data_IF_568660008953
#
_entry.id   IF_568660008953
#
_cell.length_a   1.000
_cell.length_b   1.000
_cell.length_c   1.000
_cell.angle_alpha   90.00
_cell.angle_beta   90.00
_cell.angle_gamma   90.00
#
_symmetry.space_group_name_H-M   'P 1'
#
loop_
_entity.id
_entity.type
_entity.pdbx_description
1 polymer ?
#
# COMPACT_ATOMS: atom_id res chain seq x y z
N UNK A 1 -38.44 2.98 4.73
CA UNK A 1 -37.03 2.95 4.94
C UNK A 1 -36.57 4.32 6.63
N UNK A 2 -36.09 3.88 7.44
CA UNK A 2 -36.06 5.22 7.99
C UNK A 2 -35.04 6.41 7.54
N UNK A 3 -35.57 7.86 7.64
CA UNK A 3 -34.47 8.72 7.25
C UNK A 3 -33.54 9.27 8.20
N UNK A 4 -32.23 9.24 7.99
CA UNK A 4 -31.19 9.46 8.66
C UNK A 4 -31.71 10.65 9.11
N UNK A 5 -31.40 11.82 10.28
CA UNK A 5 -31.71 12.99 10.59
C UNK A 5 -30.35 13.38 11.05
N UNK A 6 -29.63 12.82 11.85
CA UNK A 6 -28.10 12.93 12.12
C UNK A 6 -27.23 12.04 12.05
N UNK A 7 -26.35 11.78 11.20
CA UNK A 7 -24.77 11.08 11.75
C UNK A 7 -23.88 11.53 12.90
N UNK A 8 -24.34 10.96 13.79
CA UNK A 8 -22.91 10.68 14.65
C UNK A 8 -21.12 10.37 14.83
N UNK A 9 -20.29 10.67 15.13
CA UNK A 9 -19.00 9.73 15.23
C UNK A 9 -18.58 10.19 16.29
N UNK A 10 -17.72 9.10 17.55
CA UNK A 10 -18.47 9.35 18.83
C UNK A 10 -16.65 8.30 18.93
N UNK A 11 -16.33 9.30 20.16
CA UNK A 11 -14.85 8.27 20.20
C UNK A 11 -13.57 8.42 19.89
N UNK A 12 -13.27 9.51 19.16
CA UNK A 12 -12.38 10.03 18.62
C UNK A 12 -12.03 11.60 19.25
N UNK A 13 -10.98 12.17 19.71
CA UNK A 13 -10.71 13.09 20.01
C UNK A 13 -10.04 14.32 19.56
N UNK A 14 -10.27 14.32 17.69
CA UNK A 14 -9.32 15.14 16.71
C UNK A 14 -10.98 15.25 15.70
N UNK A 15 -11.32 16.41 15.91
CA UNK A 15 -12.38 17.04 15.18
C UNK A 15 -11.92 16.63 13.58
N UNK A 16 -10.61 16.64 13.08
CA UNK A 16 -10.71 16.34 11.79
C UNK A 16 -10.55 15.54 11.76
N UNK A 17 -10.21 14.55 12.42
CA UNK A 17 -10.21 12.87 12.07
C UNK A 17 -11.87 12.91 11.76
N UNK A 18 -12.44 13.10 12.44
CA UNK A 18 -14.40 12.65 12.55
C UNK A 18 -14.60 13.51 11.28
N UNK A 19 -14.38 14.42 10.77
CA UNK A 19 -14.37 15.05 9.13
C UNK A 19 -14.01 14.24 8.39
N UNK A 20 -12.76 13.88 8.30
CA UNK A 20 -12.42 12.62 7.31
C UNK A 20 -13.00 11.01 7.49
N UNK A 21 -13.68 10.99 8.30
CA UNK A 21 -14.19 9.18 8.76
C UNK A 21 -16.06 9.70 7.76
N UNK A 22 -16.30 11.53 8.47
CA UNK A 22 -17.18 11.59 7.43
C UNK A 22 -17.58 11.52 6.48
N UNK A 23 -16.81 12.46 5.48
CA UNK A 23 -16.52 12.36 4.01
C UNK A 23 -16.24 10.97 3.30
N UNK A 24 -15.78 9.75 3.95
CA UNK A 24 -16.05 8.18 3.85
C UNK A 24 -16.99 7.78 4.13
N UNK A 25 -18.18 8.14 4.95
CA UNK A 25 -19.26 7.52 4.41
C UNK A 25 -20.24 7.75 3.64
N UNK A 26 -20.60 6.34 3.43
CA UNK A 26 -21.90 6.22 1.82
C UNK A 26 -23.54 7.44 2.73
N UNK A 27 -23.73 6.93 4.20
CA UNK A 27 -24.89 7.31 4.68
C UNK A 27 -24.58 8.92 5.37
N UNK A 28 -25.24 9.51 5.23
CA UNK A 28 -25.40 11.16 5.38
C UNK A 28 -26.74 11.73 6.13
N UNK A 29 -26.46 12.34 6.83
CA UNK A 29 -28.06 13.78 7.10
C UNK A 29 -28.60 13.51 5.53
N UNK A 30 -30.09 13.00 6.23
CA UNK A 30 -31.40 12.68 5.29
C UNK A 30 -30.96 11.93 4.41
N UNK A 31 -30.30 11.09 4.44
CA UNK A 31 -30.00 9.44 3.67
C UNK A 31 -31.36 8.63 3.94
N UNK A 32 -32.12 7.77 3.29
CA UNK A 32 -32.64 6.89 3.79
C UNK A 32 -31.61 5.94 4.99
N UNK A 33 -32.07 4.76 5.71
CA UNK A 33 -31.25 4.33 6.23
C UNK A 33 -31.46 2.90 5.52
N UNK A 34 -30.12 2.23 5.64
CA UNK A 34 -29.93 1.01 4.45
C UNK A 34 -28.92 0.14 5.75
N UNK A 35 -29.12 -0.86 6.25
CA UNK A 35 -28.19 -1.85 6.56
C UNK A 35 -27.22 -2.14 5.97
N UNK A 36 -27.14 -2.66 4.66
CA UNK A 36 -25.93 -2.87 3.15
C UNK A 36 -25.44 -1.69 3.75
N UNK A 37 -25.49 -0.46 3.26
CA UNK A 37 -24.31 0.72 3.11
C UNK A 37 -24.00 0.68 4.94
N UNK A 38 -24.92 0.75 6.27
CA UNK A 38 -23.99 0.78 7.13
C UNK A 38 -22.77 -0.38 7.38
N UNK A 39 -22.94 -1.42 6.75
CA UNK A 39 -21.87 -2.38 6.68
C UNK A 39 -20.62 -2.04 6.03
N UNK A 40 -21.10 -1.21 4.78
CA UNK A 40 -20.28 -0.12 3.84
C UNK A 40 -19.16 -0.02 4.43
N UNK A 41 -20.14 1.09 5.09
CA UNK A 41 -19.37 2.44 5.81
C UNK A 41 -18.65 1.92 7.00
N UNK A 42 -19.22 0.61 7.58
CA UNK A 42 -18.58 -0.09 8.92
C UNK A 42 -16.65 -0.10 8.26
N UNK A 43 -16.91 -0.91 7.04
CA UNK A 43 -15.99 -1.59 6.11
C UNK A 43 -14.62 -0.05 6.03
N UNK A 44 -15.02 0.87 5.57
CA UNK A 44 -14.38 1.98 5.01
C UNK A 44 -13.47 2.50 6.34
N UNK A 45 -14.63 3.15 7.60
CA UNK A 45 -14.08 3.32 8.78
C UNK A 45 -12.86 2.46 9.35
N UNK A 46 -13.10 1.10 9.25
CA UNK A 46 -11.67 0.27 9.77
C UNK A 46 -10.63 0.18 8.23
N UNK A 47 -11.11 0.78 7.53
CA UNK A 47 -9.76 0.21 6.47
C UNK A 47 -8.97 1.68 6.48
N UNK A 48 -9.79 2.76 6.83
CA UNK A 48 -8.89 4.22 7.12
C UNK A 48 -8.27 4.36 8.01
N UNK A 49 -8.86 3.58 9.88
CA UNK A 49 -7.87 3.33 10.85
C UNK A 49 -6.90 2.79 10.48
N UNK A 50 -6.97 1.39 10.18
CA UNK A 50 -5.86 0.55 9.77
C UNK A 50 -4.55 1.41 9.05
N UNK A 51 -5.21 1.98 7.66
CA UNK A 51 -4.22 2.98 6.83
C UNK A 51 -3.52 4.13 8.01
N UNK A 52 -3.97 4.24 9.25
CA UNK A 52 -3.43 4.98 10.28
C UNK A 52 -2.74 4.45 11.49
N UNK A 53 -2.42 2.97 11.35
CA UNK A 53 -1.85 2.42 12.26
C UNK A 53 -3.01 2.01 13.52
N UNK A 54 -3.64 2.40 13.58
CA UNK A 54 -5.15 1.55 14.40
C UNK A 54 -5.92 0.18 14.12
N UNK A 55 -4.35 -0.39 14.41
CA UNK A 55 -5.39 -2.01 13.65
C UNK A 55 -6.38 -2.81 14.76
N UNK A 56 -6.66 -2.15 16.04
CA UNK A 56 -7.24 -3.18 16.72
C UNK A 56 -8.36 -2.27 17.14
N UNK A 57 -8.61 -1.21 16.36
CA UNK A 57 -9.82 -0.39 16.42
C UNK A 57 -11.55 -1.19 16.14
N UNK A 58 -11.92 -0.54 16.94
CA UNK A 58 -13.67 -1.24 17.21
C UNK A 58 -15.19 -0.39 16.79
N UNK A 59 -15.40 -0.65 16.40
CA UNK A 59 -16.35 0.50 15.98
C UNK A 59 -18.32 -0.77 16.30
N UNK A 60 -18.94 0.72 17.01
CA UNK A 60 -20.25 0.16 17.32
C UNK A 60 -20.84 0.90 16.94
N UNK A 61 -22.47 -0.03 15.97
CA UNK A 61 -23.17 1.03 15.27
C UNK A 61 -24.42 0.91 15.98
N UNK A 62 -25.04 2.49 16.64
CA UNK A 62 -26.76 2.39 17.20
C UNK A 62 -27.36 3.21 16.20
N UNK A 63 -28.72 2.72 16.56
CA UNK A 63 -29.78 4.04 15.92
C UNK A 63 -30.24 4.32 17.32
N UNK A 64 -31.37 5.30 17.54
CA UNK A 64 -32.12 5.90 18.21
C UNK A 64 -33.31 6.60 17.55
N UNK A 65 -34.31 5.90 17.40
CA UNK A 65 -35.97 6.40 17.02
C UNK A 65 -35.76 8.01 17.48
N UNK A 66 -36.09 9.02 16.77
CA UNK A 66 -36.81 10.56 16.76
C UNK A 66 -37.93 10.28 16.75
N UNK A 67 -38.96 9.55 16.06
CA UNK A 67 -40.29 9.83 15.81
C UNK A 67 -40.59 10.71 14.49
N UNK A 68 -41.19 10.65 13.86
CA UNK A 68 -41.58 10.88 12.08
C UNK A 68 -41.26 9.46 11.35
N UNK A 69 -40.73 8.82 11.36
CA UNK A 69 -40.18 7.57 10.70
C UNK A 69 -38.67 8.06 10.15
N UNK A 70 -37.48 8.63 11.46
CA UNK A 70 -36.35 9.85 11.51
C UNK A 70 -35.70 8.77 12.58
N UNK A 71 -34.34 8.83 12.15
CA UNK A 71 -33.54 8.10 13.00
C UNK A 71 -32.41 9.03 13.31
N UNK A 72 -31.55 8.73 14.10
CA UNK A 72 -30.34 9.24 14.66
C UNK A 72 -28.69 7.71 14.34
N UNK A 73 -27.78 8.06 13.55
CA UNK A 73 -27.08 7.01 12.99
C UNK A 73 -25.98 7.32 14.31
N UNK A 74 -25.31 6.49 15.09
CA UNK A 74 -23.99 6.70 15.67
C UNK A 74 -23.16 5.56 15.19
N UNK A 75 -21.82 6.29 14.98
CA UNK A 75 -20.76 5.31 14.92
C UNK A 75 -19.55 5.52 16.16
N UNK A 76 -19.80 4.59 17.02
CA UNK A 76 -18.72 5.01 17.94
C UNK A 76 -17.46 3.94 17.83
N UNK A 77 -16.18 4.72 18.06
CA UNK A 77 -15.15 4.29 17.43
C UNK A 77 -14.42 3.87 18.74
N UNK A 78 -13.59 2.67 18.99
CA UNK A 78 -12.76 2.75 19.87
C UNK A 78 -11.69 2.80 19.50
N UNK A 79 -10.43 3.23 18.78
CA UNK A 79 -9.54 3.44 18.16
C UNK A 79 -8.41 2.30 18.76
N UNK A 80 -8.22 2.41 20.26
CA UNK A 80 -7.12 1.45 20.58
C UNK A 80 -5.99 2.19 20.10
N UNK A 81 -4.61 1.46 20.72
CA UNK A 81 -3.57 1.43 20.88
C UNK A 81 -2.78 1.77 19.06
N UNK A 82 -1.96 1.92 18.88
CA UNK A 82 -1.53 1.91 17.16
C UNK A 82 -0.58 0.66 16.58
N UNK A 83 -0.73 -0.45 16.30
CA UNK A 83 0.45 -1.19 15.66
C UNK A 83 1.83 -1.08 15.37
N UNK A 84 2.53 -1.54 16.39
CA UNK A 84 4.25 -0.77 16.38
C UNK A 84 4.50 -2.03 15.39
N UNK A 85 5.39 -1.38 14.23
CA UNK A 85 6.80 -2.49 13.74
C UNK A 85 7.59 -2.40 14.79
N UNK A 86 7.98 -3.84 15.24
CA UNK A 86 9.27 -4.23 16.29
C UNK A 86 10.28 -4.94 15.83
N UNK A 87 10.01 -5.28 14.56
CA UNK A 87 11.21 -5.78 13.54
C UNK A 87 10.75 -6.03 12.34
N UNK A 88 11.19 -5.94 10.85
CA UNK A 88 11.41 -6.08 10.01
C UNK A 88 12.17 -7.21 9.34
N UNK A 89 11.90 -8.44 8.60
CA UNK A 89 12.35 -9.50 8.20
C UNK A 89 12.71 -9.59 6.52
N UNK A 90 13.77 -10.02 6.38
CA UNK A 90 13.59 -10.72 4.89
C UNK A 90 13.62 -12.06 4.85
N UNK A 91 12.62 -13.11 4.22
CA UNK A 91 13.22 -14.63 4.26
C UNK A 91 12.93 -14.58 2.33
N UNK A 92 13.46 -16.16 2.57
CA UNK A 92 13.22 -16.47 1.08
C UNK A 92 14.45 -16.55 0.37
N UNK A 93 14.96 -16.37 -0.89
CA UNK A 93 16.16 -16.46 -1.44
C UNK A 93 16.92 -14.91 -1.37
N UNK A 94 18.08 -14.51 -0.54
CA UNK A 94 18.75 -13.56 -0.34
C UNK A 94 19.82 -13.49 -1.09
N UNK A 95 19.79 -13.18 -2.40
CA UNK A 95 20.89 -12.22 -3.27
C UNK A 95 21.65 -11.20 -2.78
N UNK A 96 20.73 -10.56 -1.68
CA UNK A 96 21.32 -8.80 -1.44
C UNK A 96 21.43 -9.04 0.24
N UNK A 97 22.18 -8.07 1.07
CA UNK A 97 22.09 -7.99 2.56
C UNK A 97 20.22 -7.59 3.23
N UNK A 98 20.29 -7.91 3.97
CA UNK A 98 19.19 -7.15 5.00
C UNK A 98 19.23 -5.64 5.29
N UNK A 99 20.37 -5.46 5.10
CA UNK A 99 20.56 -4.08 5.51
C UNK A 99 20.12 -3.27 4.26
N UNK A 100 20.57 -3.54 2.91
CA UNK A 100 20.10 -3.40 1.68
C UNK A 100 19.10 -2.87 1.40
N UNK A 101 18.17 -4.08 1.59
CA UNK A 101 16.87 -4.07 1.53
C UNK A 101 15.99 -3.50 2.65
N UNK A 102 16.79 -3.09 3.41
CA UNK A 102 15.88 -2.40 4.50
C UNK A 102 15.60 -0.94 4.28
N UNK A 103 17.04 -0.42 3.14
CA UNK A 103 17.68 0.56 2.90
C UNK A 103 16.75 1.48 1.43
N UNK A 104 15.91 0.26 1.47
CA UNK A 104 15.12 0.31 -0.29
C UNK A 104 13.46 0.33 0.01
N UNK A 105 12.54 -0.12 1.56
CA UNK A 105 11.54 0.14 1.67
C UNK A 105 11.48 1.61 2.52
N UNK A 106 10.21 1.78 2.72
CA UNK A 106 9.49 2.89 3.31
C UNK A 106 9.45 2.59 4.70
N UNK A 107 8.85 1.20 5.04
CA UNK A 107 8.83 0.92 6.33
C UNK A 107 9.86 0.87 7.51
N UNK A 108 9.22 1.30 8.77
CA UNK A 108 10.80 1.46 9.57
C UNK A 108 10.50 0.66 10.66
N UNK A 109 11.23 0.24 11.46
CA UNK A 109 11.05 -0.27 13.07
C UNK A 109 10.72 0.70 14.06
N UNK A 110 9.72 0.42 15.06
CA UNK A 110 9.65 1.11 15.93
C UNK A 110 10.89 1.91 16.71
N UNK A 111 11.09 2.71 17.01
CA UNK A 111 12.07 3.09 17.84
C UNK A 111 11.75 4.15 18.92
N UNK A 112 11.96 4.17 20.01
CA UNK A 112 11.63 5.09 21.13
C UNK A 112 11.70 6.87 20.53
N UNK A 113 13.21 6.72 20.49
CA UNK A 113 13.49 8.28 19.94
C UNK A 113 12.62 8.65 18.29
N UNK A 114 12.62 8.21 17.89
CA UNK A 114 11.81 8.16 16.44
C UNK A 114 10.17 9.32 16.80
N UNK A 115 9.83 9.72 17.27
CA UNK A 115 8.49 10.40 17.68
C UNK A 115 7.90 10.63 16.76
N UNK A 116 8.55 11.18 15.50
CA UNK A 116 7.83 11.85 14.10
C UNK A 116 7.09 11.06 13.47
N UNK A 117 8.01 9.63 13.28
CA UNK A 117 8.10 9.23 11.47
C UNK A 117 6.72 8.05 12.28
N UNK A 118 5.55 8.29 10.97
CA UNK A 118 4.48 7.44 11.01
C UNK A 118 4.88 6.06 10.05
N UNK A 119 6.24 6.12 9.76
CA UNK A 119 6.32 4.97 9.07
C UNK A 119 6.76 3.28 9.93
N UNK A 120 6.73 3.92 11.18
CA UNK A 120 7.00 2.62 12.63
C UNK A 120 6.08 1.95 13.11
N UNK A 121 4.55 3.01 12.56
CA UNK A 121 2.99 1.98 12.38
C UNK A 121 2.74 0.83 11.42
N UNK A 122 2.31 -0.21 11.42
CA UNK A 122 1.49 -0.96 10.64
C UNK A 122 0.54 -0.36 9.88
N UNK A 123 0.74 0.03 8.43
CA UNK A 123 0.46 0.68 7.28
C UNK A 123 0.02 -0.32 5.90
N UNK A 124 -0.98 -0.50 5.43
CA UNK A 124 -1.18 -1.82 4.26
C UNK A 124 -0.86 -1.17 2.91
N UNK A 125 -1.02 0.47 3.04
CA UNK A 125 -0.54 1.20 1.90
C UNK A 125 0.94 1.23 1.57
N UNK A 126 1.37 1.42 2.74
CA UNK A 126 3.19 1.67 3.02
C UNK A 126 3.48 0.27 2.38
N UNK A 127 3.08 -1.08 3.36
CA UNK A 127 3.59 -2.23 3.44
C UNK A 127 3.10 -2.40 1.54
N UNK A 128 2.36 -2.29 0.88
CA UNK A 128 2.48 -2.21 -0.41
C UNK A 128 3.19 -1.36 -1.61
N UNK A 129 3.40 -0.37 -0.89
CA UNK A 129 4.61 0.65 -1.39
C UNK A 129 6.01 -0.46 -1.17
N UNK A 130 6.12 -0.74 -0.24
CA UNK A 130 7.69 -1.61 -0.02
C UNK A 130 7.87 -2.82 -0.92
N UNK A 131 6.45 -3.68 -1.22
CA UNK A 131 6.20 -5.06 -2.36
C UNK A 131 7.09 -4.07 -3.20
N UNK A 132 6.41 -2.84 -4.09
CA UNK A 132 6.60 -2.82 -5.33
C UNK A 132 8.23 -1.80 -5.15
N UNK A 133 8.76 -1.38 -4.49
CA UNK A 133 10.44 -0.32 -4.12
C UNK A 133 11.16 -1.83 -4.36
N UNK A 134 10.98 -3.02 -3.41
CA UNK A 134 11.54 -4.39 -3.33
C UNK A 134 11.82 -4.56 -4.80
N UNK A 135 10.34 -5.08 -5.47
CA UNK A 135 10.19 -5.69 -7.17
C UNK A 135 11.07 -4.77 -7.82
N UNK A 136 10.82 -3.61 -8.47
CA UNK A 136 11.65 -2.94 -8.59
C UNK A 136 13.45 -2.76 -8.87
N UNK A 137 13.81 -2.82 -7.45
CA UNK A 137 14.75 -2.72 -6.92
C UNK A 137 15.61 -4.15 -7.55
N UNK A 138 14.86 -5.80 -7.54
CA UNK A 138 15.51 -6.61 -7.72
C UNK A 138 15.19 -6.45 -9.70
N UNK A 139 14.20 -6.29 -9.88
CA UNK A 139 13.92 -5.81 -11.55
C UNK A 139 15.34 -5.12 -12.11
N UNK A 140 15.87 -4.23 -11.62
CA UNK A 140 16.65 -3.51 -12.21
C UNK A 140 18.34 -4.40 -11.73
N UNK A 141 18.46 -5.46 -10.79
CA UNK A 141 19.22 -6.23 -10.78
C UNK A 141 19.41 -7.20 -11.48
N UNK A 142 18.34 -7.89 -12.51
CA UNK A 142 18.06 -8.47 -13.79
C UNK A 142 17.71 -9.85 -13.32
N UNK A 143 16.57 -9.28 -12.22
CA UNK A 143 15.89 -10.37 -11.38
C UNK A 143 14.52 -10.25 -12.34
N UNK A 144 13.88 -10.73 -13.34
CA UNK A 144 12.56 -10.44 -13.94
C UNK A 144 11.32 -10.89 -13.43
N UNK A 145 11.63 -12.28 -13.29
CA UNK A 145 10.58 -12.95 -12.39
C UNK A 145 10.38 -12.91 -11.12
N UNK A 146 10.67 -11.61 -10.21
CA UNK A 146 10.79 -11.24 -8.76
C UNK A 146 9.61 -11.48 -8.56
N UNK A 147 9.19 -12.15 -7.19
CA UNK A 147 7.73 -11.97 -6.55
C UNK A 147 8.39 -12.03 -5.24
N UNK A 148 7.58 -10.82 -4.74
CA UNK A 148 7.61 -10.05 -3.56
C UNK A 148 6.19 -10.76 -2.90
N UNK A 149 6.06 -12.45 -2.77
CA UNK A 149 4.86 -13.29 -2.47
C UNK A 149 4.15 -12.75 -1.45
N UNK A 150 4.19 -13.25 -0.37
CA UNK A 150 3.64 -12.68 0.72
C UNK A 150 4.39 -11.62 1.75
N UNK A 151 3.83 -10.82 1.84
CA UNK A 151 3.70 -9.48 3.35
C UNK A 151 3.25 -9.75 4.31
N UNK A 152 3.56 -10.44 5.35
CA UNK A 152 2.53 -10.66 6.74
C UNK A 152 3.17 -9.88 7.69
N UNK A 153 2.21 -9.72 8.86
CA UNK A 153 2.64 -9.10 10.01
C UNK A 153 2.39 -10.15 10.91
N UNK A 154 3.00 -10.63 11.72
CA UNK A 154 2.87 -11.40 13.09
C UNK A 154 2.90 -10.70 14.27
N UNK A 155 1.67 -10.85 14.70
CA UNK A 155 1.59 -10.47 16.06
C UNK A 155 2.45 -10.87 17.49
N UNK A 156 3.00 -10.03 17.83
CA UNK A 156 4.24 -10.38 19.20
C UNK A 156 3.83 -10.46 20.20
N UNK A 157 2.68 -9.50 20.67
CA UNK A 157 1.70 -9.20 21.87
C UNK A 157 2.24 -7.52 21.66
N UNK A 158 1.77 -7.15 23.09
CA UNK A 158 1.60 -5.48 22.99
C UNK A 158 1.64 -4.82 22.24
N UNK A 159 0.62 -4.45 21.21
CA UNK A 159 0.75 -4.32 19.84
C UNK A 159 1.93 -4.21 18.96
N UNK A 160 2.90 -4.83 19.16
CA UNK A 160 3.97 -4.69 18.28
C UNK A 160 3.75 -6.37 17.46
N UNK A 161 4.24 -5.67 16.30
CA UNK A 161 4.69 -6.57 15.07
C UNK A 161 5.87 -7.22 14.21
N UNK A 162 5.67 -8.01 14.32
CA UNK A 162 7.15 -8.23 13.07
C UNK A 162 6.54 -8.48 11.77
N UNK A 163 7.15 -7.67 10.57
CA UNK A 163 7.05 -7.25 9.23
C UNK A 163 7.60 -8.26 8.55
N UNK A 164 7.17 -9.01 7.90
CA UNK A 164 8.09 -10.04 7.23
C UNK A 164 7.77 -9.97 5.48
N UNK A 165 8.64 -9.73 4.53
CA UNK A 165 8.65 -9.70 3.11
C UNK A 165 9.61 -11.27 2.97
N UNK A 166 8.89 -12.21 2.09
CA UNK A 166 9.14 -13.00 1.62
C UNK A 166 9.54 -13.15 -0.09
N UNK A 167 10.87 -13.14 -0.40
CA UNK A 167 11.47 -12.80 -1.71
C UNK A 167 11.59 -14.55 -2.50
N UNK A 168 11.30 -14.68 -3.96
CA UNK A 168 11.22 -15.15 -4.31
C UNK A 168 12.07 -14.27 -5.93
N UNK A 169 13.13 -14.54 -6.19
CA UNK A 169 14.08 -13.87 -7.24
C UNK A 169 13.75 -14.16 -8.55
N UNK A 170 13.66 -15.56 -8.33
CA UNK A 170 13.92 -16.06 -9.67
C UNK A 170 15.11 -16.31 -10.37
N UNK A 171 15.33 -16.82 -11.52
CA UNK A 171 16.66 -16.47 -12.29
C UNK A 171 17.00 -15.07 -12.87
N UNK A 172 18.32 -14.85 -12.91
CA UNK A 172 18.79 -13.53 -13.57
C UNK A 172 19.23 -13.82 -14.83
N UNK A 173 18.21 -12.30 -15.88
CA UNK A 173 18.33 -12.20 -16.76
C UNK A 173 19.27 -11.44 -17.80
N UNK A 174 19.57 -11.43 -18.97
CA UNK A 174 20.59 -10.18 -19.28
C UNK A 174 19.72 -9.85 -20.48
N UNK A 175 20.13 -8.43 -20.91
CA UNK A 175 19.88 -8.46 -22.21
C UNK A 175 20.67 -9.44 -23.49
N UNK A 176 19.91 -9.86 -24.47
CA UNK A 176 20.83 -10.47 -25.41
C UNK A 176 20.84 -9.54 -26.84
N UNK A 177 19.82 -9.95 -27.73
CA UNK A 177 19.29 -9.50 -29.05
C UNK A 177 18.85 -8.23 -28.84
N UNK A 178 18.86 -7.27 -28.77
CA UNK A 178 17.60 -6.02 -29.41
C UNK A 178 17.47 -5.66 -30.49
N UNK A 179 16.30 -5.88 -31.24
CA UNK A 179 15.67 -5.60 -32.51
C UNK A 179 14.76 -4.35 -32.41
N UNK A 180 14.46 -3.66 -33.89
CA UNK A 180 13.61 -2.83 -33.77
C UNK A 180 13.14 -3.45 -35.24
N UNK A 181 11.86 -3.70 -35.12
CA UNK A 181 11.15 -4.19 -36.15
C UNK A 181 10.07 -2.70 -36.80
N UNK A 182 10.15 -2.57 -37.76
CA UNK A 182 9.55 -0.98 -38.32
C UNK A 182 8.77 -1.84 -39.17
N UNK A 183 7.83 -1.43 -40.06
CA UNK A 183 6.58 -1.17 -41.17
C UNK A 183 7.59 -0.84 -42.29
N UNK A 184 7.91 -1.53 -43.42
CA UNK A 184 8.24 -1.28 -45.11
C UNK A 184 8.58 0.35 -45.43
N UNK A 185 7.54 1.16 -44.69
CA UNK A 185 7.32 2.53 -44.71
C UNK A 185 8.32 3.49 -43.83
N UNK A 186 8.78 3.25 -42.62
CA UNK A 186 9.70 3.70 -42.06
C UNK A 186 11.03 3.04 -42.09
N UNK A 187 12.08 4.39 -41.93
CA UNK A 187 13.41 3.98 -42.39
C UNK A 187 14.25 4.18 -40.96
N UNK A 188 14.95 2.92 -40.99
CA UNK A 188 15.93 2.63 -39.87
C UNK A 188 16.65 3.67 -39.18
N UNK A 189 17.00 4.61 -40.31
CA UNK A 189 17.81 5.46 -39.71
C UNK A 189 17.41 6.31 -38.71
N UNK A 190 16.28 6.46 -38.86
CA UNK A 190 15.25 7.32 -37.66
C UNK A 190 15.50 7.39 -36.39
N UNK A 191 16.01 5.66 -36.72
CA UNK A 191 16.40 5.08 -35.23
C UNK A 191 17.99 4.90 -34.84
N UNK A 192 18.42 5.62 -34.30
CA UNK A 192 20.15 5.53 -34.58
C UNK A 192 20.29 5.41 -33.13
N UNK A 193 19.83 6.38 -32.67
CA UNK A 193 20.29 6.58 -31.24
C UNK A 193 19.67 5.58 -30.00
N UNK A 194 18.36 4.79 -30.53
CA UNK A 194 17.64 3.39 -30.04
C UNK A 194 18.75 2.65 -30.77
N UNK A 195 19.40 2.22 -31.65
CA UNK A 195 20.34 1.40 -32.44
C UNK A 195 21.63 1.23 -31.57
N UNK A 196 22.30 2.45 -31.19
CA UNK A 196 23.08 2.62 -30.27
C UNK A 196 22.99 1.69 -28.99
N UNK A 197 21.98 3.00 -27.93
CA UNK A 197 21.31 2.24 -27.03
C UNK A 197 21.21 0.87 -26.75
N UNK A 198 20.71 -0.44 -28.12
CA UNK A 198 20.50 -1.60 -27.88
C UNK A 198 21.95 -1.99 -27.91
N UNK A 199 23.26 -2.10 -28.17
CA UNK A 199 24.82 -1.98 -28.70
C UNK A 199 25.38 -2.08 -27.16
N UNK A 200 24.94 -0.78 -26.46
CA UNK A 200 25.19 -0.90 -25.03
C UNK A 200 24.81 -1.64 -24.23
N UNK A 201 23.23 -2.19 -24.07
CA UNK A 201 22.97 -2.80 -22.98
C UNK A 201 23.34 -4.29 -23.41
N UNK A 202 23.58 -4.69 -24.82
CA UNK A 202 23.89 -6.08 -24.99
C UNK A 202 24.96 -6.80 -23.89
N UNK A 203 24.72 -7.74 -23.23
CA UNK A 203 25.22 -8.59 -22.10
C UNK A 203 24.88 -7.97 -20.90
N UNK A 204 24.62 -6.48 -20.52
CA UNK A 204 24.32 -6.37 -19.23
C UNK A 204 22.96 -6.68 -18.62
N UNK A 205 22.82 -6.75 -16.96
CA UNK A 205 22.02 -7.61 -16.20
C UNK A 205 20.37 -7.35 -17.10
N UNK A 206 19.87 -7.65 -17.00
CA UNK A 206 18.03 -6.82 -17.90
C UNK A 206 17.76 -5.99 -16.14
N UNK A 207 17.19 -4.68 -16.92
CA UNK A 207 16.87 -3.79 -16.24
C UNK A 207 15.57 -2.55 -16.17
N UNK A 208 14.72 -2.66 -15.15
CA UNK A 208 13.20 -1.95 -16.00
C UNK A 208 13.47 -0.55 -16.22
N UNK A 209 14.21 -0.24 -15.76
CA UNK A 209 14.87 1.06 -15.76
C UNK A 209 15.35 1.42 -17.09
N UNK A 210 16.25 0.73 -17.50
CA UNK A 210 16.27 0.75 -19.09
C UNK A 210 15.35 0.26 -20.32
N UNK A 211 14.73 -0.35 -19.76
CA UNK A 211 13.42 -0.46 -20.47
C UNK A 211 12.27 0.56 -21.08
N UNK A 212 12.37 1.16 -19.49
CA UNK A 212 11.62 2.60 -19.38
C UNK A 212 12.43 3.56 -20.35
N UNK A 213 13.45 3.25 -20.41
CA UNK A 213 14.43 4.51 -20.93
C UNK A 213 14.19 4.11 -22.74
N UNK A 214 14.09 2.75 -22.88
CA UNK A 214 14.24 2.89 -24.66
C UNK A 214 12.05 2.92 -24.76
N UNK A 215 11.28 2.72 -24.36
CA UNK A 215 9.95 3.47 -24.37
C UNK A 215 9.60 4.51 -24.55
N UNK A 216 10.66 5.56 -24.20
CA UNK A 216 10.46 6.92 -23.77
C UNK A 216 11.42 7.69 -25.00
N UNK A 217 12.32 7.02 -25.92
CA UNK A 217 12.83 7.09 -27.56
C UNK A 217 11.96 6.67 -28.28
N UNK A 218 10.98 5.69 -28.43
CA UNK A 218 9.68 5.05 -29.20
C UNK A 218 8.71 6.64 -29.31
#
# INVERSE_FOLDING_TARGET
NPIIQTVFIEGNKKKKTEKQIYDLLTLKNRSAYNVTSVKNDQKFILSYLKNNGYYFSKISISTRDIGDNKIDLFYKINLGEKAKISKISFIGDKNFKDSLLRSIIVSEEYKFWKIISGKKYLNENIINLDKRLLTNFYKNKGFYDIIVDSTFANYIGNNKFELIYNISPGEKYFFNDLKINLPIDYSVNNFDELSSFFQELKGKNYSLTEIEKILKII
#
